data_IF_226815956636
#
_entry.id   IF_226815956636
#
_cell.length_a   1.000
_cell.length_b   1.000
_cell.length_c   1.000
_cell.angle_alpha   90.00
_cell.angle_beta   90.00
_cell.angle_gamma   90.00
#
_symmetry.space_group_name_H-M   'P 1'
#
loop_
_entity.id
_entity.type
_entity.pdbx_description
1 polymer ?
#
# COMPACT_ATOMS: atom_id res chain seq x y z
N UNK A 1 14.24 42.19 -21.31
CA UNK A 1 15.43 40.98 -20.06
C UNK A 1 14.67 40.58 -18.81
N UNK A 2 13.86 41.17 -18.15
CA UNK A 2 13.38 40.12 -17.09
C UNK A 2 11.94 39.94 -17.40
N UNK A 3 11.55 40.50 -18.60
CA UNK A 3 10.14 39.77 -18.44
C UNK A 3 9.89 38.09 -19.52
N UNK A 4 10.97 38.17 -19.73
CA UNK A 4 11.51 37.12 -20.98
C UNK A 4 12.09 35.86 -20.07
N UNK A 5 12.70 35.94 -18.64
CA UNK A 5 13.03 35.21 -17.59
C UNK A 5 11.70 34.76 -16.71
N UNK A 6 11.23 35.45 -16.98
CA UNK A 6 9.58 35.05 -15.80
C UNK A 6 8.87 34.27 -16.74
N UNK A 7 8.70 34.65 -17.81
CA UNK A 7 7.82 33.93 -18.66
C UNK A 7 8.70 32.23 -19.05
N UNK A 8 9.45 32.16 -19.07
CA UNK A 8 10.15 30.96 -18.79
C UNK A 8 10.30 30.38 -17.25
N UNK A 9 10.83 31.04 -16.57
CA UNK A 9 9.90 29.97 -15.22
C UNK A 9 8.57 29.70 -15.21
N UNK A 10 7.66 30.64 -15.15
CA UNK A 10 5.93 30.61 -15.67
C UNK A 10 5.69 28.88 -16.57
N UNK A 11 6.44 28.80 -17.61
CA UNK A 11 6.39 27.70 -18.51
C UNK A 11 6.92 26.21 -17.83
N UNK A 12 7.82 26.52 -17.21
CA UNK A 12 8.63 25.82 -17.04
C UNK A 12 8.04 25.03 -15.54
N UNK A 13 7.33 26.07 -14.41
CA UNK A 13 6.72 25.37 -13.29
C UNK A 13 5.28 24.60 -14.06
N UNK A 14 4.46 25.12 -14.92
CA UNK A 14 3.09 24.48 -15.28
C UNK A 14 3.66 23.29 -15.97
N UNK A 15 4.85 23.24 -16.75
CA UNK A 15 4.87 21.89 -17.74
C UNK A 15 5.27 20.41 -16.39
N UNK A 16 5.77 21.03 -15.20
CA UNK A 16 6.35 20.03 -14.20
C UNK A 16 5.12 19.47 -13.51
N UNK A 17 3.96 20.35 -13.60
CA UNK A 17 2.52 20.06 -12.94
C UNK A 17 1.67 18.89 -13.92
N UNK A 18 2.14 18.54 -15.10
CA UNK A 18 1.27 17.88 -15.75
C UNK A 18 2.01 16.35 -15.95
N UNK A 19 2.78 15.91 -15.18
CA UNK A 19 3.45 14.30 -15.23
C UNK A 19 1.97 13.77 -14.51
N UNK A 20 1.05 13.45 -15.48
CA UNK A 20 0.35 11.88 -14.50
C UNK A 20 1.80 10.75 -14.39
N UNK A 21 1.73 10.80 -13.23
CA UNK A 21 2.53 9.58 -12.48
C UNK A 21 2.19 8.59 -13.09
N UNK A 22 2.20 7.13 -13.89
CA UNK A 22 2.00 5.96 -13.90
C UNK A 22 1.31 5.17 -12.45
N UNK A 23 0.43 5.20 -12.19
CA UNK A 23 0.04 4.25 -11.06
C UNK A 23 0.19 2.98 -10.86
N UNK A 24 1.65 2.50 -10.99
CA UNK A 24 2.02 1.05 -10.65
C UNK A 24 2.29 0.56 -9.23
N UNK A 25 2.05 -0.23 -9.20
CA UNK A 25 1.91 -0.58 -7.75
C UNK A 25 2.29 -2.25 -7.27
N UNK A 26 3.54 -2.75 -6.93
CA UNK A 26 4.35 -3.79 -6.27
C UNK A 26 3.85 -4.43 -5.12
N UNK A 27 3.41 -5.59 -5.22
CA UNK A 27 2.86 -6.51 -3.74
C UNK A 27 3.33 -8.17 -3.80
N UNK A 28 3.72 -8.13 -2.66
CA UNK A 28 3.83 -9.89 -2.25
C UNK A 28 3.04 -10.43 -2.87
N UNK A 29 3.25 -11.70 -3.49
CA UNK A 29 2.08 -12.80 -4.06
C UNK A 29 3.04 -14.24 -3.62
N UNK A 30 1.89 -14.56 -2.36
CA UNK A 30 2.52 -15.75 -2.06
C UNK A 30 1.43 -16.62 -0.71
N UNK A 31 1.30 -17.98 -0.77
CA UNK A 31 0.35 -18.35 -0.04
C UNK A 31 1.33 -19.45 1.20
N UNK A 32 0.56 -19.16 2.24
CA UNK A 32 1.61 -19.62 3.46
C UNK A 32 0.75 -21.27 3.22
N UNK A 33 0.37 -21.52 3.09
CA UNK A 33 0.13 -23.11 2.69
C UNK A 33 0.83 -24.13 1.59
N UNK A 34 1.58 -23.62 1.03
CA UNK A 34 2.87 -23.51 0.47
C UNK A 34 4.26 -22.98 0.51
N UNK A 35 4.36 -22.39 1.36
CA UNK A 35 5.64 -21.49 1.83
C UNK A 35 5.10 -20.71 2.73
N UNK A 36 5.71 -21.47 4.13
CA UNK A 36 5.48 -21.07 5.67
C UNK A 36 6.06 -19.37 5.81
N UNK A 37 7.34 -19.20 5.14
CA UNK A 37 7.18 -17.20 5.04
C UNK A 37 6.50 -16.69 4.65
N UNK A 38 5.71 -16.86 4.17
CA UNK A 38 4.57 -16.37 4.05
C UNK A 38 3.27 -16.51 4.74
N UNK A 39 4.12 -17.02 6.26
CA UNK A 39 3.13 -16.86 7.36
C UNK A 39 3.22 -15.73 8.16
N UNK A 40 2.14 -15.84 8.96
CA UNK A 40 2.85 -14.42 10.47
C UNK A 40 3.42 -15.11 11.29
N UNK A 41 5.09 -14.63 11.79
CA UNK A 41 5.41 -13.44 11.46
C UNK A 41 5.77 -13.64 10.06
N UNK A 42 5.77 -12.57 9.02
CA UNK A 42 6.12 -12.55 7.53
C UNK A 42 7.87 -12.20 7.65
N UNK A 43 8.19 -13.10 6.65
CA UNK A 43 9.46 -13.56 6.08
C UNK A 43 9.64 -13.39 4.70
N UNK A 44 10.08 -11.93 4.26
CA UNK A 44 9.84 -11.41 2.48
C UNK A 44 11.35 -12.32 2.07
N UNK A 45 12.43 -12.77 2.84
CA UNK A 45 13.28 -13.13 2.00
C UNK A 45 13.07 -14.31 0.89
N UNK A 46 13.45 -14.11 -0.63
CA UNK A 46 12.88 -14.86 -1.55
C UNK A 46 11.18 -14.97 -2.00
N UNK A 47 10.46 -14.17 -1.29
CA UNK A 47 8.82 -14.49 -2.02
C UNK A 47 8.68 -13.47 -2.72
N UNK A 48 7.78 -14.14 -3.73
CA UNK A 48 7.76 -13.28 -5.09
C UNK A 48 7.16 -12.22 -5.08
N UNK A 49 7.81 -11.14 -5.62
CA UNK A 49 6.72 -9.59 -5.34
C UNK A 49 6.46 -9.57 -7.01
N UNK A 50 5.38 -8.80 -7.39
CA UNK A 50 4.94 -8.82 -8.29
C UNK A 50 4.76 -7.25 -8.86
N UNK A 51 4.75 -6.69 -9.68
CA UNK A 51 3.67 -5.93 -10.57
C UNK A 51 2.80 -5.81 -10.98
N UNK A 52 1.67 -5.40 -10.16
CA UNK A 52 0.30 -5.41 -10.30
C UNK A 52 -0.25 -5.43 -11.89
N UNK A 53 0.11 -4.46 -12.39
CA UNK A 53 -0.23 -3.53 -13.06
C UNK A 53 0.07 -4.32 -14.85
N UNK A 54 1.15 -5.35 -13.97
CA UNK A 54 1.40 -6.46 -15.73
C UNK A 54 0.73 -7.99 -15.55
N UNK A 55 -0.27 -7.73 -14.17
CA UNK A 55 -0.94 -9.13 -14.42
C UNK A 55 -2.31 -9.03 -15.09
N UNK A 56 -2.41 -9.75 -15.65
CA UNK A 56 -4.31 -9.80 -16.40
C UNK A 56 -5.32 -9.97 -15.79
N UNK A 57 -6.12 -9.09 -16.07
CA UNK A 57 -7.21 -9.10 -15.36
C UNK A 57 -8.03 -10.22 -15.21
N UNK A 58 -8.45 -10.78 -14.21
CA UNK A 58 -9.18 -12.18 -14.01
C UNK A 58 -10.07 -12.18 -14.70
N UNK A 59 -10.85 -13.35 -15.55
CA UNK A 59 -11.84 -12.99 -16.65
C UNK A 59 -13.21 -13.11 -16.05
N UNK A 60 -13.69 -13.34 -14.51
CA UNK A 60 -14.76 -12.81 -13.69
C UNK A 60 -15.16 -11.17 -13.88
N UNK A 61 -13.49 -10.33 -13.86
CA UNK A 61 -13.60 -9.35 -13.68
C UNK A 61 -13.59 -8.40 -15.56
N UNK A 62 -13.47 -9.25 -16.24
CA UNK A 62 -12.95 -8.63 -17.47
C UNK A 62 -14.29 -7.43 -17.86
N UNK A 63 -16.05 -8.21 -17.57
CA UNK A 63 -16.64 -7.38 -18.14
C UNK A 63 -17.00 -5.72 -17.15
N UNK A 64 -16.13 -5.82 -15.79
CA UNK A 64 -16.43 -4.36 -15.05
C UNK A 64 -15.36 -3.73 -15.56
N UNK A 65 -15.91 -1.96 -15.50
CA UNK A 65 -14.86 -1.17 -15.22
C UNK A 65 -13.61 -1.14 -14.62
N UNK A 66 -13.49 -2.58 -13.91
CA UNK A 66 -12.14 -2.38 -12.58
C UNK A 66 -10.74 -2.52 -13.45
N UNK A 67 -10.39 -2.25 -14.88
CA UNK A 67 -9.26 -2.73 -15.35
C UNK A 67 -8.15 -2.38 -14.62
N UNK A 68 -7.57 -2.05 -13.84
CA UNK A 68 -6.63 -2.41 -12.60
C UNK A 68 -6.10 -2.45 -11.61
N UNK A 69 -5.44 -3.41 -11.14
CA UNK A 69 -5.08 -3.80 -9.97
C UNK A 69 -4.38 -2.78 -8.90
N UNK A 70 -4.89 -2.05 -8.12
CA UNK A 70 -4.26 -0.69 -7.74
C UNK A 70 -4.31 -0.76 -6.11
N UNK A 71 -4.50 -2.05 -5.47
CA UNK A 71 -4.11 -2.22 -4.00
C UNK A 71 -3.36 -3.47 -4.09
N UNK A 72 -2.59 -3.51 -3.02
CA UNK A 72 -2.33 -4.76 -2.18
C UNK A 72 -2.88 -5.35 -0.81
N UNK A 73 -3.51 -7.26 -1.27
CA UNK A 73 -4.21 -7.36 -0.67
C UNK A 73 -3.65 -8.53 0.43
N UNK A 74 -3.90 -8.50 1.81
CA UNK A 74 -3.98 -9.92 2.83
C UNK A 74 -4.83 -10.59 3.07
N UNK A 75 -5.22 -11.82 2.98
CA UNK A 75 -6.29 -12.41 3.60
C UNK A 75 -5.46 -13.41 4.71
N UNK A 76 -6.23 -13.24 5.74
CA UNK A 76 -6.20 -14.30 6.85
C UNK A 76 -7.27 -15.25 6.89
N UNK A 77 -6.77 -16.51 6.33
CA UNK A 77 -8.44 -17.52 6.87
C UNK A 77 -7.75 -18.81 7.55
N UNK A 78 -8.96 -19.17 8.32
CA UNK A 78 -9.09 -20.09 9.51
C UNK A 78 -9.74 -21.06 8.46
N UNK A 79 -9.76 -22.28 8.75
CA UNK A 79 -10.74 -23.03 8.15
C UNK A 79 -10.23 -24.38 9.00
N UNK A 80 -11.19 -24.71 9.87
CA UNK A 80 -11.35 -25.76 10.85
C UNK A 80 -9.83 -26.62 11.39
N UNK A 81 -9.46 -24.95 11.92
CA UNK A 81 -8.78 -25.37 13.03
C UNK A 81 -6.93 -24.95 11.97
N UNK A 82 -7.13 -25.16 10.83
CA UNK A 82 -5.92 -24.48 10.09
C UNK A 82 -5.79 -23.02 9.84
N UNK A 83 -5.13 -22.40 10.13
CA UNK A 83 -4.65 -20.81 9.67
C UNK A 83 -4.01 -20.82 8.17
N UNK A 84 -4.04 -20.21 7.50
CA UNK A 84 -3.66 -19.53 6.57
C UNK A 84 -3.25 -18.27 5.89
N UNK A 85 -2.16 -17.56 5.61
CA UNK A 85 -2.10 -16.34 5.01
C UNK A 85 -1.82 -16.07 3.62
N UNK A 86 -2.49 -15.30 3.09
CA UNK A 86 -2.80 -15.24 1.29
C UNK A 86 -2.23 -13.68 0.70
N UNK A 87 -1.44 -13.38 0.11
CA UNK A 87 -0.98 -12.37 -0.09
C UNK A 87 -1.13 -12.54 -1.55
N UNK A 88 -1.27 -10.95 -2.18
CA UNK A 88 -1.86 -10.89 -3.50
C UNK A 88 -1.79 -9.09 -4.16
N UNK A 89 -1.90 -9.04 -5.30
CA UNK A 89 -2.77 -8.04 -6.15
C UNK A 89 -4.31 -8.10 -5.93
N UNK A 90 -4.74 -6.87 -5.83
CA UNK A 90 -6.30 -6.50 -5.32
C UNK A 90 -7.02 -5.92 -6.63
N UNK A 91 -8.23 -5.79 -7.40
CA UNK A 91 -8.58 -5.13 -8.41
C UNK A 91 -9.83 -4.24 -7.70
N UNK A 92 -10.29 -4.86 -6.65
CA UNK A 92 -11.50 -3.52 -6.27
C UNK A 92 -11.05 -2.74 -4.97
N UNK A 93 -11.25 -1.51 -5.79
CA UNK A 93 -11.26 -0.10 -4.69
C UNK A 93 -12.46 -0.62 -3.72
N UNK A 94 -12.75 -1.07 -2.84
CA UNK A 94 -13.88 -0.78 -1.72
C UNK A 94 -12.76 -0.36 -0.95
N UNK A 95 -13.30 1.11 -0.82
CA UNK A 95 -12.86 2.55 0.00
C UNK A 95 -12.24 2.12 1.86
N UNK A 96 -12.37 0.64 1.33
CA UNK A 96 -12.47 0.04 3.47
C UNK A 96 -10.58 -0.25 2.75
N UNK A 97 -9.58 1.11 3.56
CA UNK A 97 -8.67 0.75 3.58
C UNK A 97 -8.17 -0.45 5.39
N UNK A 98 -9.42 -0.15 5.83
CA UNK A 98 -9.06 -1.51 7.41
C UNK A 98 -9.53 -2.69 6.95
N UNK A 99 -8.98 -3.44 7.28
CA UNK A 99 -9.05 -4.93 7.60
C UNK A 99 -10.72 -4.85 8.35
N UNK A 100 -11.24 -6.44 7.36
CA UNK A 100 -12.71 -6.74 8.18
C UNK A 100 -12.74 -8.03 8.35
N UNK A 101 -13.35 -8.64 8.88
CA UNK A 101 -13.88 -9.65 9.43
C UNK A 101 -14.58 -10.66 8.87
N UNK A 102 -15.14 -11.66 7.69
CA UNK A 102 -16.25 -12.41 7.44
C UNK A 102 -15.99 -13.66 8.44
N UNK A 103 -16.93 -13.60 9.71
CA UNK A 103 -17.32 -15.27 9.84
C UNK A 103 -18.31 -16.38 8.83
N UNK A 104 -17.87 -17.56 8.97
CA UNK A 104 -18.82 -18.61 8.00
C UNK A 104 -19.45 -19.20 9.41
N UNK A 105 -19.79 -20.47 8.56
CA UNK A 105 -20.32 -21.87 9.55
C UNK A 105 -19.28 -22.31 9.87
N UNK A 106 -19.43 -23.02 10.96
CA UNK A 106 -18.66 -24.19 11.67
C UNK A 106 -16.98 -23.68 11.53
N UNK A 107 -16.15 -22.90 12.41
CA UNK A 107 -14.63 -22.46 12.29
C UNK A 107 -14.43 -22.31 11.06
N UNK A 108 -14.64 -21.77 9.93
CA UNK A 108 -14.94 -20.93 9.20
C UNK A 108 -14.34 -19.12 9.37
N UNK A 109 -13.43 -18.69 9.51
CA UNK A 109 -13.66 -17.51 9.27
C UNK A 109 -12.07 -16.98 8.55
N UNK A 110 -12.39 -15.49 7.84
CA UNK A 110 -11.25 -15.10 7.04
C UNK A 110 -11.21 -13.34 6.97
N UNK A 111 -10.51 -12.90 7.52
CA UNK A 111 -10.30 -11.30 7.59
C UNK A 111 -9.31 -10.96 6.36
N UNK A 112 -9.78 -9.70 5.73
CA UNK A 112 -9.70 -9.33 4.85
C UNK A 112 -8.85 -7.78 5.07
N UNK A 113 -7.50 -7.57 4.18
CA UNK A 113 -7.31 -6.28 3.97
C UNK A 113 -6.88 -6.09 2.88
N UNK A 114 -6.68 -4.35 3.07
CA UNK A 114 -6.55 -3.74 1.57
C UNK A 114 -5.20 -2.56 1.81
N UNK A 115 -4.35 -2.47 0.92
CA UNK A 115 -3.32 -1.21 1.04
C UNK A 115 -3.11 -0.71 -0.06
N UNK A 116 -2.37 0.73 -0.53
CA UNK A 116 -2.56 1.41 -1.45
C UNK A 116 -1.08 1.59 -1.52
N UNK A 117 0.31 1.13 -0.92
CA UNK A 117 1.19 1.25 -0.63
C UNK A 117 2.10 0.05 -1.62
N UNK A 118 3.18 0.62 -2.38
CA UNK A 118 4.18 -0.77 -2.40
C UNK A 118 4.43 -1.40 -1.81
N UNK A 119 4.17 -3.03 -1.34
CA UNK A 119 5.05 -3.97 -0.38
C UNK A 119 4.74 -4.21 0.67
N UNK A 120 3.32 -3.20 1.25
CA UNK A 120 2.56 -2.80 2.24
C UNK A 120 1.82 -3.95 2.69
N UNK A 121 1.08 -5.19 1.89
CA UNK A 121 0.69 -6.75 2.22
C UNK A 121 1.81 -7.50 2.79
N UNK A 122 2.97 -6.91 2.96
CA UNK A 122 3.90 -7.67 4.26
C UNK A 122 3.86 -7.28 5.74
N UNK A 123 3.03 -6.46 6.17
CA UNK A 123 2.90 -5.83 7.33
C UNK A 123 2.20 -7.05 8.35
N UNK A 124 2.22 -6.91 9.27
CA UNK A 124 1.18 -7.28 10.54
C UNK A 124 -0.05 -6.48 10.60
N UNK A 125 0.05 -5.21 10.57
CA UNK A 125 -0.72 -4.40 10.53
C UNK A 125 -1.10 -3.15 9.11
N UNK A 126 -2.09 -3.40 8.22
CA UNK A 126 -2.14 -2.39 7.34
C UNK A 126 -2.83 -1.28 7.75
N UNK A 127 -2.34 -0.60 8.80
CA UNK A 127 -3.18 0.86 9.24
C UNK A 127 -1.93 1.69 8.74
N UNK A 128 -1.97 3.00 8.62
CA UNK A 128 -0.99 4.09 9.32
C UNK A 128 -0.08 3.80 10.06
N UNK A 129 1.26 3.92 10.06
CA UNK A 129 2.47 3.68 11.60
C UNK A 129 2.16 4.77 12.02
N UNK A 130 2.01 4.21 13.56
CA UNK A 130 1.61 5.32 14.58
C UNK A 130 3.17 6.39 14.47
N UNK A 131 4.08 5.83 14.30
CA UNK A 131 5.44 6.23 14.24
C UNK A 131 5.50 7.57 12.98
N UNK A 132 5.12 7.76 11.94
CA UNK A 132 5.03 8.73 11.19
C UNK A 132 4.42 10.19 11.95
N UNK A 133 3.99 9.90 12.64
CA UNK A 133 3.05 11.32 13.68
C UNK A 133 3.86 11.70 14.56
N UNK A 134 4.43 11.04 15.36
CA UNK A 134 5.68 10.82 15.69
C UNK A 134 6.73 11.19 15.73
N UNK A 135 7.56 11.11 15.07
CA UNK A 135 8.85 12.08 14.38
C UNK A 135 8.52 13.20 14.04
N UNK A 136 7.48 13.69 13.11
CA UNK A 136 6.97 14.90 12.58
C UNK A 136 7.22 15.62 13.51
N UNK A 137 6.14 15.43 14.77
CA UNK A 137 6.12 16.25 15.69
C UNK A 137 7.23 16.65 16.63
N UNK A 138 8.29 15.53 16.67
CA UNK A 138 9.70 15.83 17.04
C UNK A 138 10.33 16.46 16.15
N UNK A 139 10.18 16.61 15.09
CA UNK A 139 11.36 17.43 14.37
C UNK A 139 10.20 18.73 14.36
N UNK A 140 9.40 19.42 14.29
CA UNK A 140 8.77 20.53 14.35
C UNK A 140 9.63 21.55 15.91
N UNK A 141 9.15 20.49 16.78
CA UNK A 141 9.91 20.85 17.93
C UNK A 141 11.38 21.29 17.94
N UNK A 142 12.30 20.09 17.42
CA UNK A 142 13.63 20.87 17.68
C UNK A 142 13.43 21.96 16.65
N UNK A 143 12.84 21.82 15.17
CA UNK A 143 12.72 23.61 14.68
C UNK A 143 12.50 24.60 15.22
N UNK A 144 11.33 23.79 16.32
CA UNK A 144 11.20 25.31 16.52
C UNK A 144 12.15 25.88 18.00
N UNK A 145 12.69 24.92 18.95
CA UNK A 145 13.67 24.97 20.13
C UNK A 145 15.00 25.78 19.17
N UNK A 146 15.76 25.25 17.84
CA UNK A 146 16.78 25.67 17.06
C UNK A 146 16.31 27.11 16.73
N UNK A 147 15.02 27.80 16.30
CA UNK A 147 14.77 28.98 15.90
C UNK A 147 15.08 29.56 17.01
N UNK A 148 14.58 29.47 18.07
CA UNK A 148 14.26 30.66 19.17
C UNK A 148 15.80 30.29 19.96
N UNK A 149 16.96 29.60 19.69
CA UNK A 149 18.31 29.79 20.20
C UNK A 149 19.14 30.48 18.92
N UNK A 150 18.68 31.19 18.20
CA UNK A 150 19.69 31.85 16.88
C UNK A 150 18.67 33.30 17.36
N UNK A 151 18.39 33.34 18.25
CA UNK A 151 18.08 35.29 19.09
C UNK A 151 18.36 35.51 20.16
N UNK A 152 19.56 34.74 20.85
CA UNK A 152 20.05 35.37 21.86
C UNK A 152 21.47 35.35 21.74
#
# INVERSE_FOLDING_TARGET
MKCDQVYVLTTFIVASFSFKLGVSISCYQCNSAYDPRCGDPFDPYTLGVVNCSLLPVPEHLIHNDYEVPVICRKIIQKIYSKRRVIRGCGYITEDRTECYRRSGTFDVDSTFCACKDDICNGSHSLGPSRWFLVTSVIAALIILVTWNGQLL
#
